data_IF_427171324864
#
_entry.id   IF_427171324864
#
_cell.length_a   1.000
_cell.length_b   1.000
_cell.length_c   1.000
_cell.angle_alpha   90.00
_cell.angle_beta   90.00
_cell.angle_gamma   90.00
#
_symmetry.space_group_name_H-M   'P 1'
#
loop_
_entity.id
_entity.type
_entity.pdbx_description
1 polymer ?
#
# COMPACT_ATOMS: atom_id res chain seq x y z
N UNK A 1 31.42 8.64 6.81
CA UNK A 1 32.76 8.19 7.04
C UNK A 1 32.18 6.78 6.33
N UNK A 2 33.22 6.19 5.94
CA UNK A 2 33.47 4.66 5.57
C UNK A 2 34.24 3.80 6.76
N UNK A 3 33.32 2.79 7.79
CA UNK A 3 33.92 1.85 8.28
C UNK A 3 34.74 0.94 7.20
N UNK A 4 35.86 0.44 8.08
CA UNK A 4 36.75 -0.42 7.33
C UNK A 4 35.92 -2.11 6.75
N UNK A 5 34.71 -2.26 6.96
CA UNK A 5 33.98 -3.43 6.08
C UNK A 5 33.24 -2.99 5.33
N UNK A 6 33.26 -1.43 4.19
CA UNK A 6 32.74 -1.37 2.97
C UNK A 6 31.76 -1.16 3.27
N UNK A 7 30.81 -1.05 4.00
CA UNK A 7 29.45 -0.50 4.75
C UNK A 7 29.15 1.14 4.87
N UNK A 8 28.77 1.63 4.11
CA UNK A 8 28.32 2.85 4.25
C UNK A 8 27.45 3.39 5.12
N UNK A 9 28.07 4.02 6.57
CA UNK A 9 27.43 4.85 7.51
C UNK A 9 25.83 4.80 7.77
N UNK A 10 24.77 4.25 7.39
CA UNK A 10 23.43 4.24 7.13
C UNK A 10 22.86 5.61 8.20
N UNK A 11 22.78 6.80 7.16
CA UNK A 11 22.10 8.10 8.08
C UNK A 11 20.97 8.13 8.61
N UNK A 12 20.44 8.12 10.13
CA UNK A 12 18.71 8.25 10.31
C UNK A 12 18.55 9.64 9.84
N UNK A 13 17.58 9.31 9.64
CA UNK A 13 16.33 10.35 8.73
C UNK A 13 15.68 11.05 10.19
N UNK A 14 15.62 10.71 11.09
CA UNK A 14 15.65 11.69 12.41
C UNK A 14 16.76 12.82 13.16
N UNK A 15 17.69 12.13 12.32
CA UNK A 15 18.75 13.03 13.06
C UNK A 15 19.00 14.30 11.83
N UNK A 16 18.41 14.21 10.75
CA UNK A 16 19.00 15.28 9.72
C UNK A 16 17.39 16.15 9.51
N UNK A 17 16.43 15.63 10.26
CA UNK A 17 15.13 16.04 10.10
C UNK A 17 14.07 16.42 11.09
N UNK A 18 14.21 18.05 11.16
CA UNK A 18 13.52 18.46 12.46
C UNK A 18 12.31 18.66 12.28
N UNK A 19 11.21 18.24 13.25
CA UNK A 19 9.59 18.06 13.15
C UNK A 19 9.23 19.93 13.36
N UNK A 20 9.25 20.57 12.82
CA UNK A 20 9.43 21.62 12.77
C UNK A 20 8.06 22.09 11.26
N UNK A 21 7.60 23.06 11.61
CA UNK A 21 6.40 24.19 10.90
C UNK A 21 7.27 23.81 9.20
N UNK A 22 8.52 24.66 9.45
CA UNK A 22 9.32 25.02 8.12
C UNK A 22 9.64 23.68 7.38
N UNK A 23 10.24 22.70 8.13
CA UNK A 23 10.73 21.70 7.42
C UNK A 23 9.39 20.88 6.98
N UNK A 24 8.32 20.67 7.84
CA UNK A 24 7.66 19.83 7.14
C UNK A 24 6.98 20.61 5.88
N UNK A 25 6.55 21.34 5.74
CA UNK A 25 6.50 22.41 5.04
C UNK A 25 7.18 21.79 3.33
N UNK A 26 8.50 22.42 3.80
CA UNK A 26 9.57 22.39 3.40
C UNK A 26 9.98 20.07 2.53
N UNK A 27 9.29 19.74 3.03
CA UNK A 27 9.24 17.86 2.84
C UNK A 27 8.29 18.05 1.85
N UNK A 28 7.05 17.90 2.69
CA UNK A 28 5.58 17.94 1.93
C UNK A 28 5.78 18.50 0.34
N UNK A 29 6.64 19.56 -0.01
CA UNK A 29 6.53 20.09 -1.04
C UNK A 29 8.05 19.39 -2.24
N UNK A 30 8.98 18.83 -1.52
CA UNK A 30 9.61 18.27 -1.93
C UNK A 30 8.77 16.52 -2.47
N UNK A 31 8.38 16.30 -1.61
CA UNK A 31 7.40 14.93 -2.07
C UNK A 31 6.55 15.38 -3.15
N UNK A 32 6.22 16.74 -4.00
CA UNK A 32 5.11 16.95 -4.28
C UNK A 32 3.75 17.20 -3.88
N UNK A 33 3.58 17.15 -2.38
CA UNK A 33 2.29 16.69 -1.64
C UNK A 33 1.89 18.27 -1.69
N UNK A 34 2.49 19.26 -1.60
CA UNK A 34 2.07 20.53 -1.19
C UNK A 34 2.56 21.96 -2.60
N UNK A 35 1.87 22.65 -2.54
CA UNK A 35 2.12 23.62 -3.34
C UNK A 35 4.01 24.97 -2.50
N UNK A 36 4.67 25.03 -2.94
CA UNK A 36 5.27 26.14 -2.60
C UNK A 36 4.99 27.01 -1.73
N UNK A 37 5.17 27.00 -0.38
CA UNK A 37 5.12 28.53 0.58
C UNK A 37 3.93 28.08 1.11
N UNK A 38 3.01 26.88 1.24
CA UNK A 38 1.84 26.42 1.80
C UNK A 38 2.28 26.95 3.64
N UNK A 39 1.09 27.95 3.90
CA UNK A 39 1.19 27.87 5.40
C UNK A 39 -0.05 27.14 6.41
N UNK A 40 0.53 26.50 7.18
CA UNK A 40 -0.04 25.35 7.65
C UNK A 40 -0.73 26.11 9.30
N UNK A 41 -1.80 25.81 9.38
CA UNK A 41 -2.53 25.72 10.77
C UNK A 41 -1.85 24.65 11.72
N UNK A 42 -1.79 25.12 12.82
CA UNK A 42 -1.40 24.46 13.88
C UNK A 42 -2.37 24.46 15.26
N UNK A 43 -2.92 23.32 15.76
CA UNK A 43 -4.13 23.22 16.51
C UNK A 43 -3.97 21.66 17.34
N UNK A 44 -4.03 21.70 18.71
CA UNK A 44 -4.33 21.03 19.54
C UNK A 44 -5.10 19.71 18.75
N UNK A 45 -4.86 18.15 19.21
CA UNK A 45 -6.35 17.46 18.00
C UNK A 45 -6.84 17.45 18.67
N UNK A 46 -7.45 17.84 20.05
CA UNK A 46 -8.59 17.88 20.53
C UNK A 46 -9.50 18.99 20.59
N UNK A 47 -8.99 20.16 20.21
CA UNK A 47 -9.40 21.67 19.55
C UNK A 47 -9.86 21.81 18.06
N UNK A 48 -9.28 20.41 17.10
CA UNK A 48 -9.57 20.15 16.10
C UNK A 48 -10.68 19.59 15.50
N UNK A 49 -10.39 18.39 16.36
CA UNK A 49 -11.85 17.78 16.25
C UNK A 49 -13.02 18.20 17.17
N UNK A 50 -12.89 19.50 17.92
CA UNK A 50 -14.16 19.68 18.47
C UNK A 50 -14.65 20.99 17.64
N UNK A 51 -13.53 21.37 16.63
CA UNK A 51 -13.76 22.88 16.03
C UNK A 51 -14.27 22.08 14.32
N UNK A 52 -13.77 20.93 14.37
CA UNK A 52 -13.69 20.23 12.49
C UNK A 52 -14.81 19.55 12.47
N UNK A 53 -14.65 18.34 13.37
CA UNK A 53 -15.30 16.91 13.13
C UNK A 53 -16.84 17.46 13.11
N UNK A 54 -17.61 15.73 12.68
CA UNK A 54 -19.08 16.29 13.01
C UNK A 54 -19.52 15.99 14.17
N UNK A 55 -20.20 16.84 14.81
CA UNK A 55 -21.11 17.11 15.55
C UNK A 55 -21.85 15.71 15.92
N UNK A 56 -22.01 14.67 15.37
CA UNK A 56 -22.83 14.05 15.40
C UNK A 56 -22.30 12.37 15.85
N UNK A 57 -20.66 12.51 15.60
CA UNK A 57 -19.53 11.54 16.07
C UNK A 57 -19.87 11.41 17.62
N UNK A 58 -19.44 9.46 17.82
CA UNK A 58 -19.67 9.42 19.48
C UNK A 58 -18.30 8.93 19.82
N UNK A 59 -17.43 9.53 20.61
CA UNK A 59 -16.16 9.23 20.95
C UNK A 59 -16.14 8.14 22.10
N UNK A 60 -15.34 6.97 22.59
CA UNK A 60 -15.20 6.32 23.58
C UNK A 60 -14.76 6.51 25.01
N UNK A 61 -14.41 5.84 25.74
CA UNK A 61 -13.28 6.70 26.78
C UNK A 61 -11.72 6.62 25.96
N UNK A 62 -11.32 5.46 25.51
CA UNK A 62 -10.17 5.75 24.91
C UNK A 62 -9.98 6.71 23.46
N UNK A 63 -11.05 6.99 22.92
CA UNK A 63 -10.64 7.30 21.59
C UNK A 63 -10.77 9.07 22.56
N UNK A 64 -11.52 9.17 23.16
CA UNK A 64 -11.33 10.67 24.21
C UNK A 64 -9.65 10.97 25.26
N UNK A 65 -9.48 9.77 25.83
CA UNK A 65 -7.94 9.80 26.13
C UNK A 65 -6.89 10.04 25.23
N UNK A 66 -7.25 9.38 24.28
CA UNK A 66 -6.05 9.32 22.82
C UNK A 66 -6.03 10.72 22.11
N UNK A 67 -6.97 11.30 21.67
CA UNK A 67 -7.72 12.58 21.25
C UNK A 67 -7.30 13.95 22.40
N UNK A 68 -7.13 13.66 23.34
CA UNK A 68 -6.94 14.75 24.78
C UNK A 68 -4.84 14.80 24.48
N UNK A 69 -4.10 13.38 24.45
CA UNK A 69 -2.87 13.66 24.49
C UNK A 69 -2.30 13.11 23.04
N UNK A 70 -2.64 13.56 21.95
CA UNK A 70 -1.93 13.32 20.79
C UNK A 70 -0.83 14.32 20.43
N UNK A 71 -1.51 15.61 20.84
CA UNK A 71 -0.40 16.62 21.11
C UNK A 71 -0.97 17.77 19.97
N UNK A 72 -0.02 18.55 19.15
CA UNK A 72 -0.54 19.04 17.88
C UNK A 72 -0.53 18.70 16.42
N UNK A 73 -1.24 19.40 16.23
CA UNK A 73 -1.58 18.64 14.61
C UNK A 73 -1.28 19.87 13.54
N UNK A 74 -0.48 19.81 12.21
CA UNK A 74 -0.21 20.61 11.64
C UNK A 74 -1.22 20.45 10.06
N UNK A 75 -2.58 21.60 10.24
CA UNK A 75 -3.18 21.28 8.98
C UNK A 75 -2.79 21.92 7.62
N UNK A 76 -2.53 21.20 7.11
CA UNK A 76 -2.71 22.51 5.65
C UNK A 76 -3.79 22.69 4.83
N UNK A 77 -3.57 23.67 3.72
CA UNK A 77 -4.98 23.72 2.72
C UNK A 77 -5.38 22.55 2.00
N UNK A 78 -7.03 22.98 2.71
CA UNK A 78 -7.52 21.37 1.40
C UNK A 78 -7.34 21.86 -0.07
N UNK A 79 -7.66 21.01 -0.57
CA UNK A 79 -7.61 21.17 -2.21
C UNK A 79 -8.59 20.29 -2.48
N UNK A 80 -8.86 20.39 -3.89
CA UNK A 80 -9.77 19.18 -4.53
C UNK A 80 -9.92 18.74 -5.65
N UNK A 81 -9.87 17.63 -5.65
CA UNK A 81 -9.97 16.32 -6.91
C UNK A 81 -11.46 16.31 -7.33
N UNK A 82 -11.73 16.07 -8.64
CA UNK A 82 -12.60 15.57 -9.37
C UNK A 82 -13.32 14.80 -9.13
N UNK A 83 -14.48 13.85 -8.68
CA UNK A 83 -15.02 12.70 -8.89
C UNK A 83 -16.23 12.90 -10.02
N UNK A 84 -16.73 11.96 -10.50
CA UNK A 84 -17.81 11.76 -11.68
C UNK A 84 -19.01 12.15 -11.06
N UNK A 85 -19.29 12.35 -9.62
CA UNK A 85 -20.73 12.92 -9.44
C UNK A 85 -20.44 14.20 -8.20
N UNK A 86 -19.01 14.86 -8.46
CA UNK A 86 -18.26 15.66 -7.53
C UNK A 86 -17.18 16.38 -7.36
N UNK A 87 -17.10 16.56 -5.53
CA UNK A 87 -15.63 16.93 -5.31
C UNK A 87 -14.81 16.20 -4.20
N UNK A 88 -14.01 15.24 -3.97
CA UNK A 88 -13.83 15.25 -3.27
C UNK A 88 -12.87 16.12 -2.72
N UNK A 89 -13.20 16.67 -1.31
CA UNK A 89 -12.08 17.18 -0.44
C UNK A 89 -10.43 16.47 0.37
N UNK A 90 -9.63 16.91 -0.36
CA UNK A 90 -8.17 15.89 0.15
C UNK A 90 -7.56 17.32 0.99
N UNK A 91 -7.04 16.98 2.11
CA UNK A 91 -5.84 17.20 2.76
C UNK A 91 -5.15 16.47 3.00
N UNK A 92 -4.02 17.01 3.92
CA UNK A 92 -2.47 16.96 4.36
C UNK A 92 -2.97 17.11 5.94
N UNK A 93 -2.32 16.38 6.87
CA UNK A 93 -2.24 16.63 8.23
C UNK A 93 -1.00 16.10 8.57
N UNK A 94 -0.20 16.61 9.24
CA UNK A 94 1.43 15.96 10.06
C UNK A 94 1.00 16.22 11.79
N UNK A 95 1.52 15.47 12.31
CA UNK A 95 1.60 14.64 13.86
C UNK A 95 2.71 14.56 14.09
N UNK A 96 3.19 14.85 15.30
CA UNK A 96 4.11 14.37 16.14
C UNK A 96 3.38 13.44 16.97
N UNK A 97 3.18 12.10 17.08
CA UNK A 97 3.08 11.24 18.48
C UNK A 97 4.00 10.45 18.90
N UNK A 98 3.73 11.18 20.53
CA UNK A 98 5.15 9.78 21.47
C UNK A 98 3.88 8.67 21.70
N UNK A 99 4.76 7.57 22.28
CA UNK A 99 4.38 6.13 22.42
C UNK A 99 5.38 5.13 22.12
N UNK A 100 5.56 4.13 22.74
CA UNK A 100 5.97 2.94 22.90
C UNK A 100 5.80 2.00 21.30
N UNK A 101 4.76 2.08 21.02
CA UNK A 101 3.54 1.44 19.68
C UNK A 101 3.51 2.54 18.73
N UNK A 102 4.28 2.79 17.68
CA UNK A 102 4.86 3.98 17.03
C UNK A 102 3.83 3.61 16.05
N UNK A 103 3.31 2.50 15.28
CA UNK A 103 2.43 1.91 14.76
C UNK A 103 0.92 2.00 14.68
N UNK A 104 0.86 1.18 15.54
CA UNK A 104 -0.43 1.01 16.65
C UNK A 104 -1.08 2.71 17.34
N UNK A 105 -0.42 3.79 17.29
CA UNK A 105 -0.72 5.39 17.32
C UNK A 105 -0.44 6.11 16.17
N UNK A 106 -0.37 5.80 15.43
CA UNK A 106 -0.19 6.13 14.26
C UNK A 106 -1.67 5.94 13.72
N UNK A 107 -1.74 4.75 13.56
CA UNK A 107 -3.24 4.08 12.87
C UNK A 107 -4.39 4.49 13.64
N UNK A 108 -4.50 4.48 15.26
CA UNK A 108 -5.23 5.28 15.87
C UNK A 108 -5.54 6.66 15.24
N UNK A 109 -4.21 7.52 15.43
CA UNK A 109 -4.55 8.89 15.02
C UNK A 109 -5.32 8.89 13.69
N UNK A 110 -4.95 8.58 12.54
CA UNK A 110 -5.39 8.32 11.41
C UNK A 110 -6.76 7.74 11.42
N UNK A 111 -7.33 6.93 11.87
CA UNK A 111 -8.60 6.90 12.67
C UNK A 111 -9.93 7.76 12.85
N UNK A 112 -9.04 7.97 14.33
CA UNK A 112 -9.68 9.34 14.48
C UNK A 112 -9.78 10.44 13.46
N UNK A 113 -9.01 11.21 13.04
CA UNK A 113 -9.00 11.86 11.56
C UNK A 113 -10.46 11.62 10.92
N UNK A 114 -9.87 10.03 10.49
CA UNK A 114 -11.05 9.79 9.77
C UNK A 114 -12.74 9.42 9.75
N UNK A 115 -12.60 9.00 10.64
CA UNK A 115 -13.68 9.16 12.02
C UNK A 115 -14.30 10.74 12.04
N UNK A 116 -13.39 11.87 12.80
CA UNK A 116 -14.09 13.39 12.88
C UNK A 116 -14.25 13.77 11.07
N UNK A 117 -13.61 13.41 10.22
CA UNK A 117 -13.90 14.50 8.75
C UNK A 117 -13.83 13.32 7.70
N UNK A 118 -14.95 13.62 7.20
CA UNK A 118 -15.14 13.04 6.02
C UNK A 118 -14.19 14.02 4.63
N UNK A 119 -13.98 13.05 3.88
CA UNK A 119 -12.83 12.89 2.65
C UNK A 119 -11.96 12.65 2.62
N UNK A 120 -10.89 12.68 1.63
CA UNK A 120 -9.63 11.98 1.53
C UNK A 120 -7.88 13.11 2.39
N UNK A 121 -7.45 11.95 3.30
CA UNK A 121 -7.07 12.68 4.20
C UNK A 121 -5.39 11.68 3.77
N UNK A 122 -4.65 12.87 3.90
CA UNK A 122 -2.89 12.05 3.60
C UNK A 122 -2.31 12.72 5.15
N UNK A 123 -2.00 11.86 5.46
CA UNK A 123 -1.06 11.63 7.01
C UNK A 123 0.39 11.80 7.01
N UNK A 124 1.40 12.74 7.43
CA UNK A 124 2.35 12.89 7.83
C UNK A 124 3.00 12.60 9.01
N UNK A 125 3.16 11.58 9.78
CA UNK A 125 3.53 11.56 11.00
C UNK A 125 4.94 10.46 12.00
N UNK A 126 5.43 11.41 12.42
CA UNK A 126 6.59 11.08 13.22
C UNK A 126 5.93 10.12 14.57
N UNK A 127 6.83 9.18 14.86
CA UNK A 127 6.34 8.13 16.28
C UNK A 127 7.39 8.06 16.54
N UNK A 128 8.16 8.82 17.50
CA UNK A 128 9.38 8.80 18.09
C UNK A 128 10.48 8.69 17.03
N UNK A 129 11.17 7.77 16.98
CA UNK A 129 12.26 7.94 15.57
C UNK A 129 11.68 7.55 14.48
N UNK A 130 10.99 7.31 14.15
CA UNK A 130 10.29 6.61 12.98
C UNK A 130 9.31 7.48 12.01
N UNK A 131 9.25 7.56 10.55
CA UNK A 131 8.32 8.82 9.74
C UNK A 131 7.26 7.91 8.96
N UNK A 132 5.89 8.59 8.65
CA UNK A 132 5.19 7.40 8.50
C UNK A 132 4.43 8.26 7.48
N UNK A 133 3.88 7.75 5.98
CA UNK A 133 2.91 8.38 5.25
C UNK A 133 1.63 7.66 5.25
N UNK A 134 0.84 8.39 5.56
CA UNK A 134 -0.85 7.08 5.82
C UNK A 134 -1.52 7.92 4.52
N UNK A 135 -2.34 7.51 4.38
CA UNK A 135 -3.69 8.10 3.50
C UNK A 135 -5.10 6.72 3.92
N UNK A 136 -5.99 7.71 3.82
CA UNK A 136 -7.44 7.37 4.21
C UNK A 136 -7.82 5.84 2.83
N UNK A 137 -7.93 4.99 3.39
CA UNK A 137 -8.21 4.01 2.91
C UNK A 137 -9.61 4.02 2.43
N UNK A 138 -10.31 3.48 0.55
CA UNK A 138 -11.78 3.45 0.97
C UNK A 138 -11.94 1.73 0.62
N UNK A 139 -11.27 0.78 1.24
CA UNK A 139 -11.22 -0.66 1.35
C UNK A 139 -12.76 -1.31 1.72
N UNK A 140 -12.39 -0.94 3.32
CA UNK A 140 -13.87 -1.62 4.18
C UNK A 140 -13.70 -0.72 5.05
N UNK A 141 -15.09 -0.34 6.30
CA UNK A 141 -15.30 0.74 7.32
C UNK A 141 -14.15 -0.13 8.05
N UNK A 142 -13.57 -1.18 7.89
CA UNK A 142 -12.64 -1.43 8.96
C UNK A 142 -10.99 -1.30 9.08
N UNK A 143 -11.03 -1.40 7.15
CA UNK A 143 -9.92 -1.33 7.10
C UNK A 143 -9.61 0.00 6.19
N UNK A 144 -9.61 1.34 6.33
CA UNK A 144 -9.83 2.79 6.13
C UNK A 144 -8.48 3.60 6.24
N UNK A 145 -7.38 2.45 6.18
CA UNK A 145 -6.40 3.01 6.58
C UNK A 145 -5.13 2.67 5.90
N UNK A 146 -3.94 2.82 5.34
CA UNK A 146 -3.18 2.61 4.44
C UNK A 146 -2.04 3.76 5.41
N UNK A 147 -0.83 2.41 5.57
CA UNK A 147 0.51 3.22 6.22
C UNK A 147 1.59 2.53 5.53
N UNK A 148 2.73 3.31 5.21
CA UNK A 148 3.90 3.28 4.53
C UNK A 148 4.83 2.16 5.65
N UNK A 149 5.56 1.86 5.02
CA UNK A 149 7.00 1.26 6.27
C UNK A 149 7.37 2.55 6.93
N UNK A 150 8.04 2.14 8.26
CA UNK A 150 8.97 3.13 8.86
C UNK A 150 9.77 4.18 7.94
N UNK A 151 9.69 5.18 7.83
CA UNK A 151 10.68 5.71 7.30
C UNK A 151 11.99 6.05 8.39
N UNK A 152 13.06 5.72 8.58
CA UNK A 152 13.93 5.19 9.42
C UNK A 152 15.26 5.77 9.34
N UNK A 153 15.86 5.79 7.66
CA UNK A 153 16.82 5.69 7.18
C UNK A 153 16.86 6.93 6.41
N UNK A 154 17.45 8.22 5.15
CA UNK A 154 17.39 8.79 4.35
C UNK A 154 17.39 7.80 3.57
N UNK A 155 17.83 6.77 3.32
CA UNK A 155 17.61 5.82 2.19
C UNK A 155 15.71 5.85 1.76
N UNK A 156 15.11 5.19 3.13
CA UNK A 156 14.19 4.92 2.82
C UNK A 156 12.90 6.23 2.63
N UNK A 157 13.67 7.78 2.76
CA UNK A 157 13.07 9.01 2.47
C UNK A 157 13.00 9.28 0.96
N UNK A 158 14.30 8.99 0.62
CA UNK A 158 14.41 8.82 -1.02
C UNK A 158 13.69 7.79 -2.09
N UNK A 159 13.68 6.69 -1.27
CA UNK A 159 12.84 5.84 -1.89
C UNK A 159 11.08 6.19 -1.99
N UNK A 160 10.49 6.88 -0.81
CA UNK A 160 9.49 6.91 -0.83
C UNK A 160 8.74 8.47 -1.57
N UNK A 161 10.26 9.35 -1.65
CA UNK A 161 10.28 10.13 -2.25
C UNK A 161 9.67 10.17 -3.66
N UNK A 162 10.72 8.69 -4.17
CA UNK A 162 10.93 8.72 -5.63
C UNK A 162 9.40 8.05 -6.36
N UNK A 163 8.86 7.34 -5.11
CA UNK A 163 7.85 6.98 -5.62
C UNK A 163 6.39 7.44 -5.26
N UNK A 164 6.52 8.65 -5.05
CA UNK A 164 5.38 9.87 -4.77
C UNK A 164 5.78 10.87 -6.14
N UNK A 165 7.10 10.67 -6.69
CA UNK A 165 6.95 11.54 -7.26
C UNK A 165 6.32 11.35 -8.89
N UNK A 166 6.17 10.20 -8.83
CA UNK A 166 5.33 9.00 -10.01
C UNK A 166 3.93 9.34 -9.64
N UNK A 167 3.36 9.68 -8.75
CA UNK A 167 1.97 9.59 -8.54
C UNK A 167 1.38 11.08 -9.02
N UNK A 168 0.40 10.83 -10.07
CA UNK A 168 -0.26 11.63 -10.94
C UNK A 168 -0.82 12.69 -10.83
N UNK A 169 -0.45 13.97 -11.50
CA UNK A 169 -0.76 15.28 -11.45
C UNK A 169 -2.05 15.09 -11.79
N UNK A 170 -2.91 13.66 -11.63
CA UNK A 170 -4.39 13.83 -11.99
C UNK A 170 -5.74 14.91 -11.25
N UNK A 171 -6.25 15.83 -12.30
CA UNK A 171 -7.22 16.25 -11.30
C UNK A 171 -8.51 15.23 -11.12
N UNK A 172 -8.86 13.86 -11.69
CA UNK A 172 -9.56 12.72 -11.18
C UNK A 172 -9.06 12.21 -10.22
N UNK A 173 -9.75 12.26 -9.26
CA UNK A 173 -9.80 11.51 -7.93
C UNK A 173 -9.47 10.00 -7.85
N UNK A 174 -10.45 9.19 -8.77
CA UNK A 174 -10.01 7.81 -8.83
C UNK A 174 -8.40 7.66 -8.97
N UNK A 175 -8.19 8.29 -10.17
CA UNK A 175 -6.44 8.15 -11.17
C UNK A 175 -5.23 8.40 -9.64
N UNK A 176 -5.51 9.90 -9.68
CA UNK A 176 -4.79 10.14 -8.15
C UNK A 176 -5.05 9.31 -6.83
N UNK A 177 -5.94 8.68 -6.49
CA UNK A 177 -6.21 7.69 -5.12
C UNK A 177 -5.63 6.58 -5.48
N UNK A 178 -5.85 6.09 -6.79
CA UNK A 178 -4.80 4.74 -6.60
C UNK A 178 -3.25 4.79 -7.71
N UNK A 179 -2.68 5.82 -7.63
CA UNK A 179 -1.50 6.25 -7.79
C UNK A 179 -0.61 6.44 -6.47
N UNK A 180 -1.35 7.03 -5.73
CA UNK A 180 -0.93 7.32 -4.11
C UNK A 180 -1.25 5.74 -3.20
N UNK A 181 -2.37 4.81 -3.78
CA UNK A 181 -2.13 3.79 -2.77
C UNK A 181 -1.13 3.32 -3.44
N UNK A 182 -0.67 3.07 -4.53
CA UNK A 182 0.59 2.24 -5.19
C UNK A 182 1.89 2.81 -4.61
N UNK A 183 1.75 4.06 -4.72
CA UNK A 183 3.12 4.48 -4.18
C UNK A 183 3.10 4.11 -2.54
N UNK A 184 2.35 4.05 -1.82
CA UNK A 184 2.36 4.02 -0.17
C UNK A 184 2.04 2.80 0.31
N UNK A 185 0.97 1.65 -0.40
CA UNK A 185 0.54 0.78 0.00
C UNK A 185 1.69 -0.92 -0.42
N UNK A 186 2.25 -1.43 0.84
CA UNK A 186 3.29 -2.18 0.47
C UNK A 186 3.10 -3.47 -0.11
N UNK A 187 2.97 -3.68 -1.58
CA UNK A 187 2.85 -4.33 -2.14
C UNK A 187 3.96 -5.63 -2.00
N UNK A 188 3.72 -7.18 -1.09
CA UNK A 188 4.60 -8.15 -1.12
C UNK A 188 5.11 -8.73 -2.44
N UNK A 189 4.68 -8.04 -3.83
CA UNK A 189 6.26 -8.19 -4.98
C UNK A 189 7.53 -7.72 -4.27
N UNK A 190 8.18 -8.17 -3.66
CA UNK A 190 9.62 -8.13 -3.49
C UNK A 190 10.00 -8.73 -4.53
N UNK A 191 11.25 -8.16 -5.13
CA UNK A 191 11.73 -8.54 -6.52
C UNK A 191 12.75 -9.50 -5.87
N UNK A 192 12.13 -10.40 -4.97
CA UNK A 192 12.96 -11.66 -5.26
C UNK A 192 13.51 -12.15 -6.46
N UNK A 193 14.44 -12.04 -6.86
CA UNK A 193 15.02 -12.63 -7.80
C UNK A 193 14.62 -14.13 -8.44
N UNK A 194 14.00 -14.26 -9.35
CA UNK A 194 13.03 -15.18 -9.72
C UNK A 194 13.90 -16.41 -9.41
N UNK A 195 15.23 -16.11 -9.90
CA UNK A 195 16.07 -17.51 -9.45
C UNK A 195 16.42 -17.89 -8.19
N UNK A 196 16.30 -16.68 -7.24
CA UNK A 196 16.99 -16.77 -5.76
C UNK A 196 15.53 -17.79 -4.53
N UNK A 197 14.44 -17.04 -5.46
CA UNK A 197 13.39 -18.21 -5.21
C UNK A 197 13.71 -19.75 -5.33
N UNK A 198 13.73 -19.60 -6.43
CA UNK A 198 13.74 -20.93 -7.17
C UNK A 198 14.79 -21.91 -6.54
N UNK A 199 16.05 -21.65 -6.22
CA UNK A 199 17.03 -21.99 -5.45
C UNK A 199 16.45 -22.20 -3.92
N UNK A 200 15.90 -21.41 -3.32
CA UNK A 200 15.46 -21.71 -1.88
C UNK A 200 14.72 -22.60 -2.54
N UNK A 201 13.39 -22.32 -2.90
CA UNK A 201 12.58 -23.89 -3.14
C UNK A 201 13.32 -25.18 -3.39
N UNK A 202 14.56 -25.32 -4.17
CA UNK A 202 15.16 -26.21 -4.11
C UNK A 202 15.85 -26.75 -3.32
N UNK A 203 16.49 -25.80 -2.11
CA UNK A 203 16.80 -26.36 -0.88
C UNK A 203 18.77 -26.35 -0.92
N UNK A 204 18.88 -26.84 -0.38
CA UNK A 204 20.82 -26.56 0.02
C UNK A 204 21.04 -27.50 -1.08
N UNK A 205 22.15 -26.94 -2.10
CA UNK A 205 22.73 -27.90 -2.90
C UNK A 205 24.01 -28.49 -2.32
N UNK A 206 23.91 -29.72 -1.85
CA UNK A 206 24.79 -30.33 -1.15
C UNK A 206 26.14 -30.91 -2.47
N UNK A 207 25.76 -30.56 -3.95
CA UNK A 207 27.17 -30.65 -4.53
C UNK A 207 27.77 -29.31 -4.69
N UNK A 208 27.13 -28.27 -4.37
CA UNK A 208 28.34 -27.24 -4.29
C UNK A 208 29.11 -27.22 -2.75
N UNK A 209 28.22 -27.43 -1.55
CA UNK A 209 29.37 -28.37 -0.52
C UNK A 209 30.11 -28.71 -0.56
N UNK A 210 29.90 -29.93 -0.97
CA UNK A 210 31.07 -30.81 -1.89
C UNK A 210 32.30 -30.35 -2.73
N UNK A 211 32.05 -29.38 -3.59
CA UNK A 211 32.73 -28.41 -4.53
C UNK A 211 33.84 -27.74 -3.37
N UNK A 212 33.56 -27.03 -2.45
CA UNK A 212 33.80 -25.97 -1.37
C UNK A 212 34.62 -26.99 -0.56
N UNK A 213 34.70 -28.65 0.03
CA UNK A 213 35.12 -28.64 -0.20
C UNK A 213 36.48 -29.95 -0.58
N UNK A 214 36.16 -30.06 -1.41
CA UNK A 214 37.20 -30.42 -2.56
C UNK A 214 38.45 -29.52 -2.72
N UNK A 215 37.92 -27.77 -2.97
CA UNK A 215 38.72 -27.08 -3.07
C UNK A 215 39.70 -26.66 -1.67
N UNK A 216 38.72 -26.64 -0.49
CA UNK A 216 39.59 -26.60 0.69
C UNK A 216 40.52 -27.75 1.01
N UNK A 217 40.62 -29.12 0.72
CA UNK A 217 41.36 -29.86 0.57
C UNK A 217 42.55 -29.82 -0.50
N UNK A 218 42.23 -29.34 -1.21
CA UNK A 218 43.39 -28.98 -2.69
C UNK A 218 44.19 -28.08 -2.05
N UNK A 219 43.64 -26.93 -1.97
CA UNK A 219 44.14 -25.73 -1.67
C UNK A 219 44.77 -25.45 -0.47
N UNK A 220 44.02 -25.63 0.62
CA UNK A 220 44.33 -26.22 2.22
C UNK A 220 43.41 -24.40 2.81
N UNK A 221 43.21 -23.93 2.31
CA UNK A 221 41.98 -23.37 2.52
C UNK A 221 40.72 -22.99 3.28
N UNK A 222 40.55 -22.61 4.00
CA UNK A 222 38.93 -23.07 5.02
C UNK A 222 38.22 -22.27 4.73
N UNK A 223 37.09 -22.88 3.84
CA UNK A 223 35.64 -22.35 3.51
C UNK A 223 34.47 -22.70 4.71
N UNK A 224 35.01 -22.87 5.76
CA UNK A 224 33.83 -22.60 6.67
C UNK A 224 32.43 -21.26 6.81
N UNK A 225 33.41 -20.26 7.29
CA UNK A 225 32.78 -19.29 6.57
C UNK A 225 31.62 -18.91 5.31
N UNK A 226 32.18 -20.07 4.09
CA UNK A 226 31.44 -19.75 3.09
C UNK A 226 30.43 -20.65 3.44
N UNK A 227 30.48 -21.73 3.70
CA UNK A 227 29.67 -23.07 3.99
C UNK A 227 28.43 -22.63 5.23
N UNK A 228 28.88 -21.44 6.39
CA UNK A 228 28.17 -21.23 7.32
C UNK A 228 27.16 -19.94 6.92
N UNK A 229 27.92 -19.32 5.71
CA UNK A 229 26.97 -18.28 5.07
C UNK A 229 25.92 -18.88 4.12
N UNK A 230 26.53 -19.51 3.58
CA UNK A 230 25.34 -20.43 2.83
C UNK A 230 24.23 -21.22 3.25
N UNK A 231 24.45 -21.92 4.66
CA UNK A 231 23.16 -21.99 5.31
C UNK A 231 22.49 -21.03 6.11
N UNK A 232 23.55 -20.12 6.25
CA UNK A 232 22.01 -18.90 6.83
C UNK A 232 21.28 -18.54 5.58
N UNK A 233 21.41 -18.33 4.26
CA UNK A 233 20.76 -17.92 2.85
C UNK A 233 19.74 -18.74 3.09
N UNK A 234 19.69 -19.92 3.52
CA UNK A 234 18.65 -20.69 3.53
C UNK A 234 18.04 -21.15 4.93
N UNK A 235 18.38 -20.53 5.72
CA UNK A 235 17.55 -20.26 7.42
C UNK A 235 16.73 -19.32 7.23
N UNK A 236 15.23 -19.32 6.59
CA UNK A 236 14.21 -18.67 6.62
C UNK A 236 13.72 -17.42 7.66
N UNK A 237 14.55 -16.15 7.68
CA UNK A 237 13.89 -15.32 8.64
C UNK A 237 12.92 -15.08 8.81
N UNK A 238 12.42 -15.57 9.85
CA UNK A 238 10.96 -15.19 9.68
C UNK A 238 10.96 -13.50 9.78
N UNK A 239 10.65 -12.85 8.41
CA UNK A 239 10.29 -11.83 8.32
C UNK A 239 9.03 -11.73 8.46
N UNK A 240 8.76 -10.91 9.98
CA UNK A 240 7.12 -10.88 10.08
C UNK A 240 6.95 -9.42 8.84
N UNK A 241 6.01 -9.98 8.69
CA UNK A 241 5.61 -9.24 7.35
C UNK A 241 4.89 -7.95 8.08
N UNK A 242 5.32 -6.86 7.43
CA UNK A 242 5.14 -5.79 8.17
C UNK A 242 3.45 -5.55 7.77
N UNK A 243 3.29 -5.57 6.79
CA UNK A 243 1.56 -6.11 6.30
C UNK A 243 0.74 -6.66 7.43
N UNK A 244 1.53 -7.91 7.77
CA UNK A 244 0.60 -8.49 9.13
C UNK A 244 0.36 -7.79 10.51
N UNK A 245 1.69 -6.65 10.67
CA UNK A 245 1.75 -6.29 11.78
C UNK A 245 0.75 -5.03 11.90
N UNK A 246 0.59 -4.28 10.45
CA UNK A 246 0.01 -3.61 10.49
C UNK A 246 -1.78 -3.72 10.35
N UNK A 247 -2.04 -5.21 9.70
CA UNK A 247 -3.51 -5.57 9.88
C UNK A 247 -3.49 -6.08 11.46
N UNK A 248 -3.19 -6.38 11.95
CA UNK A 248 -3.51 -6.98 13.19
C UNK A 248 -3.74 -5.44 14.07
N UNK A 249 -2.91 -4.59 14.34
CA UNK A 249 -3.16 -3.02 14.23
C UNK A 249 -4.46 -2.53 14.16
N UNK A 250 -4.79 -2.57 12.87
CA UNK A 250 -5.77 -2.45 12.45
C UNK A 250 -7.14 -3.34 12.94
N UNK A 251 -7.25 -4.36 12.90
CA UNK A 251 -7.81 -5.17 13.49
C UNK A 251 -7.98 -5.12 15.27
N UNK A 252 -7.35 -4.84 15.65
CA UNK A 252 -6.90 -4.26 17.19
C UNK A 252 -7.82 -2.86 17.38
N UNK A 253 -7.93 -1.94 16.17
CA UNK A 253 -8.62 -0.63 16.21
C UNK A 253 -10.25 -0.52 15.72
N UNK A 254 -10.81 -2.39 15.61
CA UNK A 254 -11.54 -2.02 14.54
C UNK A 254 -12.99 -1.64 15.21
N UNK A 255 -12.86 -1.13 16.58
CA UNK A 255 -14.22 -0.47 18.00
C UNK A 255 -13.92 0.82 17.22
N UNK A 256 -12.71 1.76 16.77
CA UNK A 256 -13.26 3.03 16.09
C UNK A 256 -13.59 3.33 14.73
N UNK A 257 -15.22 3.54 14.55
CA UNK A 257 -16.11 3.65 13.72
C UNK A 257 -16.57 4.95 13.80
N UNK A 258 -17.16 5.40 12.05
CA UNK A 258 -17.54 6.54 12.32
C UNK A 258 -19.56 6.35 12.11
N UNK A 259 -20.42 6.65 13.15
CA UNK A 259 -21.21 6.63 13.19
C UNK A 259 -22.38 6.64 12.08
N UNK A 260 -22.23 7.63 11.14
CA UNK A 260 -22.13 7.73 10.08
C UNK A 260 -22.09 6.84 8.57
N UNK A 261 -22.81 7.11 8.14
CA UNK A 261 -22.36 6.68 6.59
C UNK A 261 -21.87 7.79 5.40
N UNK A 262 -20.72 7.26 5.18
CA UNK A 262 -19.81 8.73 4.76
C UNK A 262 -20.33 8.83 2.96
N UNK A 263 -20.83 9.89 2.32
CA UNK A 263 -21.75 9.88 1.39
C UNK A 263 -20.62 9.60 0.92
N UNK A 264 -19.60 10.48 0.77
CA UNK A 264 -18.88 10.67 -0.61
C UNK A 264 -17.74 9.50 -0.39
N UNK A 265 -17.85 8.47 0.41
CA UNK A 265 -17.17 7.19 -0.07
C UNK A 265 -17.98 6.11 -0.60
N UNK A 266 -19.31 6.21 -0.12
CA UNK A 266 -20.55 5.83 -1.15
C UNK A 266 -20.73 6.45 -2.52
N UNK A 267 -20.16 7.41 -2.61
CA UNK A 267 -19.90 8.03 -4.01
C UNK A 267 -18.73 7.43 -4.83
N UNK A 268 -17.51 7.20 -3.98
CA UNK A 268 -16.76 6.39 -4.56
C UNK A 268 -16.64 5.12 -4.65
N UNK A 269 -17.24 4.53 -4.07
CA UNK A 269 -17.39 2.90 -4.32
C UNK A 269 -18.33 2.96 -5.36
N UNK A 270 -19.39 3.78 -5.70
CA UNK A 270 -20.46 4.14 -7.20
C UNK A 270 -19.26 3.78 -7.94
N UNK A 271 -18.66 4.92 -8.36
CA UNK A 271 -17.86 5.47 -9.30
C UNK A 271 -16.91 4.58 -9.43
N UNK A 272 -15.97 3.98 -8.63
CA UNK A 272 -15.34 2.50 -8.98
C UNK A 272 -15.89 1.00 -9.52
N UNK A 273 -17.05 1.11 -8.87
CA UNK A 273 -17.83 0.18 -9.61
C UNK A 273 -17.85 -0.15 -10.75
N UNK A 274 -18.60 1.12 -11.19
CA UNK A 274 -19.42 1.82 -12.15
C UNK A 274 -17.98 1.62 -13.49
N UNK A 275 -16.62 1.74 -13.23
CA UNK A 275 -15.67 1.93 -13.61
C UNK A 275 -14.81 0.11 -14.24
N UNK A 276 -15.09 -0.61 -13.26
CA UNK A 276 -14.70 -1.42 -13.30
C UNK A 276 -15.65 -2.77 -14.27
N UNK A 277 -17.41 -2.31 -13.75
CA UNK A 277 -18.13 -2.42 -14.91
C UNK A 277 -18.03 -2.46 -16.24
N UNK A 278 -17.51 -1.03 -16.64
CA UNK A 278 -16.96 -0.81 -18.29
C UNK A 278 -15.99 -1.39 -18.18
N UNK A 279 -14.94 -1.13 -17.81
CA UNK A 279 -13.80 -2.27 -18.44
C UNK A 279 -14.07 -4.07 -18.33
N UNK A 280 -15.33 -4.57 -17.82
CA UNK A 280 -15.67 -6.03 -18.07
C UNK A 280 -16.37 -5.85 -19.32
N UNK A 281 -17.23 -5.15 -19.45
CA UNK A 281 -18.16 -4.88 -20.83
C UNK A 281 -17.01 -4.56 -21.64
N UNK A 282 -16.05 -3.74 -21.53
CA UNK A 282 -15.23 -3.35 -22.71
C UNK A 282 -14.46 -4.88 -22.84
N UNK A 283 -13.80 -5.38 -22.00
CA UNK A 283 -13.35 -6.99 -22.19
C UNK A 283 -14.09 -7.80 -22.77
N UNK A 284 -15.48 -8.22 -22.22
CA UNK A 284 -16.36 -9.16 -22.89
C UNK A 284 -16.76 -8.81 -24.25
N UNK A 285 -16.55 -7.11 -24.77
CA UNK A 285 -17.18 -6.67 -26.12
C UNK A 285 -15.81 -7.38 -26.88
N UNK A 286 -14.76 -7.06 -26.37
CA UNK A 286 -13.68 -7.78 -27.23
C UNK A 286 -13.08 -9.26 -27.15
N UNK A 287 -14.02 -9.73 -26.06
CA UNK A 287 -14.02 -11.21 -26.38
C UNK A 287 -15.39 -11.66 -27.33
N UNK A 288 -16.45 -11.24 -27.18
CA UNK A 288 -17.52 -11.59 -28.33
C UNK A 288 -16.87 -11.47 -29.69
N UNK A 289 -16.50 -9.81 -30.40
CA UNK A 289 -15.42 -9.54 -30.86
C UNK A 289 -14.62 -10.79 -31.38
N UNK A 290 -14.07 -11.13 -30.72
CA UNK A 290 -12.58 -11.88 -30.75
C UNK A 290 -13.30 -13.57 -31.35
N UNK A 291 -14.46 -13.44 -30.89
CA UNK A 291 -15.47 -14.81 -31.47
C UNK A 291 -15.88 -14.66 -32.52
N UNK A 292 -16.94 -13.61 -32.81
CA UNK A 292 -16.99 -13.13 -33.85
C UNK A 292 -16.48 -13.14 -34.83
N UNK A 293 -15.04 -12.66 -35.38
CA UNK A 293 -14.12 -12.60 -36.11
C UNK A 293 -13.04 -14.55 -36.13
N UNK A 294 -13.60 -14.81 -35.31
CA UNK A 294 -13.40 -16.68 -35.35
C UNK A 294 -14.50 -17.43 -36.13
N UNK A 295 -15.55 -16.80 -36.08
CA UNK A 295 -16.99 -17.42 -36.86
C UNK A 295 -16.80 -16.83 -38.38
N UNK A 296 -16.53 -16.13 -39.05
CA UNK A 296 -16.05 -16.05 -40.44
C UNK A 296 -15.16 -17.76 -41.16
N UNK A 297 -15.86 -18.42 -40.39
CA UNK A 297 -15.54 -19.90 -41.23
C UNK A 297 -16.71 -20.64 -41.47
N UNK A 298 -17.67 -19.66 -42.20
CA UNK A 298 -18.99 -20.50 -42.68
C UNK A 298 -19.37 -21.66 -43.10
N UNK A 299 -18.40 -22.76 -43.07
CA UNK A 299 -18.70 -24.26 -43.53
C UNK A 299 -19.09 -25.06 -42.35
N UNK A 300 -18.76 -24.32 -41.03
CA UNK A 300 -19.00 -25.75 -40.13
C UNK A 300 -20.13 -25.22 -38.94
N UNK A 301 -21.11 -24.41 -39.25
CA UNK A 301 -22.19 -24.38 -37.98
C UNK A 301 -23.93 -25.45 -38.98
N UNK A 302 -23.19 -25.96 -40.03
CA UNK A 302 -24.38 -27.31 -41.07
C UNK A 302 -24.23 -28.20 -40.32
N UNK A 303 -23.29 -28.40 -39.44
CA UNK A 303 -23.12 -29.95 -39.08
C UNK A 303 -23.33 -30.06 -37.48
N UNK A 304 -23.41 -28.96 -36.82
CA UNK A 304 -23.83 -28.65 -35.10
C UNK A 304 -25.45 -28.73 -35.09
N UNK A 305 -26.15 -28.56 -36.10
CA UNK A 305 -27.58 -28.57 -36.28
C UNK A 305 -27.92 -30.04 -36.60
N UNK A 306 -27.22 -31.01 -36.43
CA UNK A 306 -27.83 -32.46 -36.97
C UNK A 306 -27.42 -33.00 -36.02
N UNK A 307 -27.04 -32.73 -34.90
CA UNK A 307 -26.75 -33.06 -33.76
C UNK A 307 -27.71 -32.90 -32.15
N UNK A 308 -28.64 -31.90 -32.41
CA UNK A 308 -29.80 -31.25 -31.73
C UNK A 308 -30.55 -32.35 -31.42
N UNK A 309 -31.15 -33.66 -31.63
CA UNK A 309 -31.49 -34.52 -31.44
C UNK A 309 -31.32 -35.82 -30.34
N UNK A 310 -29.41 -35.43 -30.87
CA UNK A 310 -28.48 -36.64 -29.86
C UNK A 310 -27.57 -35.83 -29.07
N UNK A 311 -28.02 -35.30 -27.86
CA UNK A 311 -27.05 -34.10 -26.76
C UNK A 311 -26.06 -34.82 -26.14
N UNK A 312 -26.25 -36.71 -26.17
CA UNK A 312 -24.33 -37.24 -25.85
C UNK A 312 -23.23 -36.71 -27.19
N UNK A 313 -23.90 -37.39 -28.50
CA UNK A 313 -22.74 -37.18 -29.72
C UNK A 313 -22.66 -35.89 -29.64
N UNK A 314 -23.47 -34.34 -29.16
CA UNK A 314 -22.94 -33.22 -29.23
C UNK A 314 -21.73 -33.32 -28.47
N UNK A 315 -21.89 -33.47 -27.39
CA UNK A 315 -21.22 -33.70 -26.17
C UNK A 315 -19.73 -34.38 -26.50
N UNK A 316 -19.77 -35.36 -27.08
CA UNK A 316 -18.54 -35.85 -27.77
C UNK A 316 -17.83 -35.17 -28.96
N UNK A 317 -18.77 -34.60 -29.73
CA UNK A 317 -18.00 -33.83 -30.42
C UNK A 317 -17.15 -32.29 -29.66
N UNK A 318 -18.30 -31.51 -28.90
CA UNK A 318 -17.49 -30.44 -27.98
C UNK A 318 -16.39 -30.84 -27.44
N UNK A 319 -15.92 -32.45 -26.76
CA UNK A 319 -15.33 -32.80 -25.94
C UNK A 319 -13.69 -32.87 -27.14
N UNK A 320 -14.04 -33.36 -28.30
CA UNK A 320 -12.94 -33.74 -28.73
C UNK A 320 -12.28 -32.11 -29.74
N UNK A 321 -13.61 -31.26 -29.96
CA UNK A 321 -12.58 -29.86 -29.98
C UNK A 321 -12.11 -28.81 -28.89
N UNK A 322 -12.47 -29.75 -27.54
CA UNK A 322 -11.47 -28.89 -26.63
C UNK A 322 -10.45 -29.74 -26.65
N UNK A 323 -9.79 -30.92 -27.29
CA UNK A 323 -8.96 -31.73 -26.56
C UNK A 323 -8.90 -32.55 -25.36
N UNK A 324 -10.31 -33.10 -25.18
CA UNK A 324 -10.06 -33.52 -23.87
C UNK A 324 -11.32 -34.91 -23.90
#
# INVERSE_FOLDING_TARGET
>A
MVNFNGDADKIPFYETFEFTREDIAHLLQYMGLTNAQESCQIEHMNKFIFLHGDEQEVYNKDERNFIENAGDVYIYKEFYKRTKRGVMPCRIIATEISGINGIKNSLFFMKEINKAIGGFTIFFIKAGVNYYIGIRAFKDVNDDCIISKPIALTEDFEEITDKLSYVADSDDFIDYYRTLVDAIEENNLALTDYDRQIEIKRGIQYSYLNMLSEISHIYKVSFSGEIERYYKSFEGIEEINYLSIVKECIAELSFIKSFKANTMEMLFEADEMMELAKKTEEENEIFIGNQNEKNYNEENDSDMMRYLDNPELMIKMLKQRKGI
#
